data_IF_588510196987
#
_entry.id   IF_588510196987
#
_cell.length_a   1.000
_cell.length_b   1.000
_cell.length_c   1.000
_cell.angle_alpha   90.00
_cell.angle_beta   90.00
_cell.angle_gamma   90.00
#
_symmetry.space_group_name_H-M   'P 1'
#
loop_
_entity.id
_entity.type
_entity.pdbx_description
1 polymer ?
#
# COMPACT_ATOMS: atom_id res chain seq x y z
N UNK A 1 -18.38 15.55 -10.44
CA UNK A 1 -17.06 17.21 -9.74
C UNK A 1 -17.91 18.39 -9.64
N UNK A 2 -19.26 18.33 -10.51
CA UNK A 2 -20.21 19.43 -9.60
C UNK A 2 -20.57 19.51 -8.83
N UNK A 3 -20.52 18.84 -7.84
CA UNK A 3 -20.77 18.73 -6.05
C UNK A 3 -19.71 18.45 -5.35
N UNK A 4 -18.38 18.57 -6.03
CA UNK A 4 -17.04 18.26 -5.16
C UNK A 4 -17.40 19.02 -3.72
N UNK A 5 -16.56 18.57 -2.90
CA UNK A 5 -15.88 17.20 -2.54
C UNK A 5 -16.93 16.11 -2.88
N UNK A 6 -18.12 15.95 -2.18
CA UNK A 6 -19.12 15.09 -2.27
C UNK A 6 -19.02 14.31 -3.16
N UNK A 7 -19.29 14.30 -4.63
CA UNK A 7 -19.59 13.47 -5.80
C UNK A 7 -18.01 12.38 -5.61
N UNK A 8 -17.07 12.71 -4.90
CA UNK A 8 -16.43 11.38 -4.97
C UNK A 8 -16.71 10.22 -4.23
N UNK A 9 -17.21 11.46 -3.19
CA UNK A 9 -17.57 10.26 -2.20
C UNK A 9 -18.88 9.03 -2.45
N UNK A 10 -19.81 9.44 -2.98
CA UNK A 10 -21.14 8.89 -3.43
C UNK A 10 -20.30 8.15 -4.86
N UNK A 11 -19.62 8.30 -5.53
CA UNK A 11 -18.84 7.81 -6.76
C UNK A 11 -18.62 6.79 -6.65
N UNK A 12 -18.59 5.51 -6.78
CA UNK A 12 -18.21 4.38 -6.60
C UNK A 12 -16.92 3.70 -7.27
N UNK A 13 -15.88 3.33 -7.20
CA UNK A 13 -14.78 2.58 -7.92
C UNK A 13 -15.36 1.77 -9.01
N UNK A 14 -15.45 1.56 -10.13
CA UNK A 14 -16.25 0.38 -11.35
C UNK A 14 -15.23 -0.51 -11.43
N UNK A 15 -16.06 -1.88 -12.02
CA UNK A 15 -15.05 -2.42 -12.88
C UNK A 15 -14.34 -2.30 -13.86
N UNK A 16 -13.07 -2.49 -14.20
CA UNK A 16 -12.50 -3.90 -12.83
C UNK A 16 -11.60 -3.63 -11.81
N UNK A 17 -11.61 -2.34 -11.62
CA UNK A 17 -10.98 -2.14 -10.80
C UNK A 17 -11.12 -2.63 -9.04
N UNK A 18 -12.43 -3.33 -8.76
CA UNK A 18 -12.39 -4.04 -7.48
C UNK A 18 -11.39 -5.32 -7.53
N UNK A 19 -10.70 -5.72 -8.30
CA UNK A 19 -9.97 -7.22 -9.13
C UNK A 19 -9.13 -7.05 -7.41
N UNK A 20 -8.87 -8.14 -6.52
CA UNK A 20 -7.85 -8.57 -5.32
C UNK A 20 -6.40 -8.33 -5.95
N UNK A 21 -6.43 -8.36 -7.18
CA UNK A 21 -4.50 -8.98 -8.06
C UNK A 21 -4.56 -7.28 -8.69
N UNK A 22 -5.36 -6.63 -9.46
CA UNK A 22 -5.34 -5.73 -10.13
C UNK A 22 -4.64 -4.47 -9.29
N UNK A 23 -3.72 -3.47 -9.22
CA UNK A 23 -3.45 -2.20 -8.84
C UNK A 23 -3.94 -1.37 -9.50
N UNK A 24 -4.88 -0.65 -8.57
CA UNK A 24 -5.89 0.29 -8.48
C UNK A 24 -5.21 1.39 -8.49
N UNK A 25 -5.70 2.59 -9.37
CA UNK A 25 -5.05 3.86 -9.48
C UNK A 25 -6.00 5.27 -8.95
N UNK A 26 -6.03 5.95 -7.95
CA UNK A 26 -6.74 6.93 -7.90
C UNK A 26 -6.36 7.80 -8.68
N UNK A 27 -6.74 9.24 -8.62
CA UNK A 27 -6.36 10.67 -8.76
C UNK A 27 -6.33 11.46 -7.56
N UNK A 28 -4.64 12.25 -7.16
CA UNK A 28 -5.17 13.32 -6.42
C UNK A 28 -4.27 14.22 -7.34
N UNK A 29 -4.21 15.41 -6.85
CA UNK A 29 -3.65 16.78 -7.73
C UNK A 29 -2.72 17.56 -6.46
N UNK A 30 -1.85 17.80 -7.36
CA UNK A 30 -0.74 19.21 -6.88
C UNK A 30 -0.85 20.36 -7.87
N UNK A 31 -1.71 19.72 -8.84
CA UNK A 31 -2.04 21.21 -9.51
C UNK A 31 -3.19 22.41 -9.88
N UNK A 32 -2.92 23.04 -8.77
CA UNK A 32 -3.17 24.28 -8.31
C UNK A 32 -3.22 25.62 -8.98
N UNK A 33 -2.04 25.78 -9.58
CA UNK A 33 -1.83 26.98 -10.55
C UNK A 33 -2.48 27.48 -11.05
N UNK A 34 -2.95 28.77 -11.33
CA UNK A 34 -3.74 29.04 -12.39
C UNK A 34 -3.36 30.56 -12.97
N UNK A 35 -2.80 30.73 -14.03
CA UNK A 35 -2.53 31.65 -15.15
C UNK A 35 -3.62 33.04 -14.63
N UNK A 36 -3.54 33.95 -13.85
CA UNK A 36 -5.01 34.84 -14.14
C UNK A 36 -5.34 35.77 -14.56
N UNK A 37 -3.57 35.83 -15.81
CA UNK A 37 -3.83 36.86 -17.19
C UNK A 37 -4.51 35.95 -18.42
N UNK A 38 -4.74 34.55 -17.93
CA UNK A 38 -5.57 33.59 -19.48
C UNK A 38 -6.46 33.43 -18.94
N UNK A 39 -6.43 33.05 -17.49
CA UNK A 39 -8.19 32.92 -16.72
C UNK A 39 -8.08 33.41 -15.44
N UNK A 40 -8.40 34.84 -15.50
CA UNK A 40 -8.88 35.82 -14.76
C UNK A 40 -9.79 35.43 -13.55
N UNK A 41 -10.10 35.14 -12.41
CA UNK A 41 -11.56 35.17 -11.65
C UNK A 41 -11.68 33.71 -10.71
N UNK A 42 -10.71 32.62 -12.19
CA UNK A 42 -10.45 31.29 -11.93
C UNK A 42 -10.02 30.58 -10.76
N UNK A 43 -10.55 29.81 -9.96
CA UNK A 43 -9.93 29.07 -9.14
C UNK A 43 -9.85 27.62 -9.18
N UNK A 44 -8.70 27.30 -8.57
CA UNK A 44 -8.70 25.79 -8.43
C UNK A 44 -10.15 24.73 -7.71
N UNK A 45 -10.89 23.61 -7.95
CA UNK A 45 -11.46 23.03 -7.53
C UNK A 45 -10.91 22.16 -5.67
N UNK A 46 -10.31 21.41 -6.38
CA UNK A 46 -9.12 20.91 -5.47
C UNK A 46 -8.01 21.32 -4.76
N UNK A 47 -7.92 21.57 -3.46
CA UNK A 47 -6.84 21.34 -3.09
C UNK A 47 -5.79 20.98 -3.47
N UNK A 48 -4.22 21.42 -3.37
CA UNK A 48 -3.24 20.99 -3.18
C UNK A 48 -2.99 19.65 -2.69
N UNK A 49 -2.59 18.36 -2.93
CA UNK A 49 -2.05 17.13 -2.12
C UNK A 49 -3.65 16.09 -2.37
N UNK A 50 -4.91 17.06 -2.26
CA UNK A 50 -6.01 16.31 -2.15
C UNK A 50 -6.50 15.60 -3.16
N UNK A 51 -7.53 14.74 -3.13
CA UNK A 51 -8.09 14.04 -3.68
C UNK A 51 -8.63 15.09 -5.37
N UNK A 52 -8.39 14.53 -6.48
CA UNK A 52 -8.24 15.11 -8.01
C UNK A 52 -9.67 15.08 -7.85
N UNK A 53 -10.58 16.11 -8.45
CA UNK A 53 -12.00 16.38 -8.95
C UNK A 53 -12.81 15.49 -9.34
N UNK A 54 -11.74 14.42 -10.41
CA UNK A 54 -12.41 13.14 -10.75
C UNK A 54 -12.30 11.68 -10.34
N UNK A 55 -11.75 11.85 -9.28
CA UNK A 55 -11.24 10.44 -8.69
C UNK A 55 -13.03 9.42 -8.20
N UNK A 56 -12.97 8.15 -8.01
CA UNK A 56 -13.56 7.89 -7.63
C UNK A 56 -13.34 7.27 -6.27
N UNK A 57 -13.74 6.58 -5.37
CA UNK A 57 -13.67 6.24 -4.03
C UNK A 57 -14.27 4.79 -3.77
N UNK A 58 -13.95 3.94 -2.87
CA UNK A 58 -14.57 2.93 -2.42
C UNK A 58 -15.37 3.32 -1.06
N UNK A 59 -15.54 4.19 -0.64
CA UNK A 59 -16.15 4.59 0.70
C UNK A 59 -17.23 4.07 0.94
N UNK A 60 -17.99 3.70 -0.23
CA UNK A 60 -19.55 3.51 -0.09
C UNK A 60 -19.22 2.01 0.07
N UNK A 61 -18.64 0.88 0.19
CA UNK A 61 -18.59 -0.39 -0.09
C UNK A 61 -18.35 -0.46 1.12
N UNK A 62 -19.70 -0.87 2.04
CA UNK A 62 -19.49 -0.95 3.23
C UNK A 62 -19.93 -2.02 3.72
N UNK A 63 -20.36 -3.09 2.69
CA UNK A 63 -21.67 -4.26 2.57
C UNK A 63 -20.22 -5.34 3.61
N UNK A 64 -21.58 -6.11 4.03
CA UNK A 64 -21.08 -7.56 4.88
C UNK A 64 -19.90 -8.08 4.11
N UNK A 65 -19.74 -8.19 3.08
CA UNK A 65 -19.18 -9.12 2.50
C UNK A 65 -18.00 -8.73 2.09
N UNK A 66 -17.19 -7.12 2.77
CA UNK A 66 -16.00 -7.21 3.43
C UNK A 66 -15.07 -7.03 1.82
N UNK A 67 -15.42 -6.12 0.75
CA UNK A 67 -14.51 -5.80 -0.31
C UNK A 67 -13.10 -5.45 0.01
N UNK A 68 -12.35 -5.49 -0.98
CA UNK A 68 -11.26 -5.34 -0.57
C UNK A 68 -10.98 -3.67 -0.57
N UNK A 69 -9.66 -2.91 -0.01
CA UNK A 69 -9.70 -1.32 -0.17
C UNK A 69 -9.37 -1.13 -1.25
N UNK A 70 -9.93 0.26 -2.02
CA UNK A 70 -9.79 0.57 -3.38
C UNK A 70 -9.84 2.04 -3.38
N UNK A 71 -8.93 2.94 -3.65
CA UNK A 71 -7.83 2.36 -5.06
C UNK A 71 -6.81 1.89 -4.23
N UNK A 72 -5.27 1.13 -5.06
CA UNK A 72 -4.37 0.84 -3.94
C UNK A 72 -3.01 2.28 -3.58
N UNK A 73 -3.24 3.18 -4.73
CA UNK A 73 -2.23 3.89 -4.56
C UNK A 73 -2.97 4.87 -5.49
N UNK A 74 -2.96 6.46 -4.99
CA UNK A 74 -3.15 7.40 -6.60
C UNK A 74 -1.61 7.92 -6.73
N UNK A 75 -2.10 8.79 -7.94
CA UNK A 75 -1.32 9.35 -8.93
C UNK A 75 -1.78 10.99 -9.08
N UNK A 76 -0.70 11.79 -9.82
CA UNK A 76 -1.67 13.27 -10.68
C UNK A 76 -2.69 12.79 -11.61
N UNK A 77 -3.56 13.62 -11.22
CA UNK A 77 -4.85 13.43 -12.16
C UNK A 77 -4.94 14.60 -12.85
N UNK A 78 -4.61 15.56 -12.47
CA UNK A 78 -5.05 17.12 -12.89
C UNK A 78 -6.22 17.57 -11.92
N UNK A 79 -6.56 18.85 -12.27
CA UNK A 79 -7.53 19.68 -11.54
C UNK A 79 -8.51 20.27 -12.08
N UNK A 80 -10.03 20.41 -11.56
CA UNK A 80 -10.52 21.84 -12.65
C UNK A 80 -10.50 23.10 -12.46
N UNK A 81 -11.20 23.79 -13.07
CA UNK A 81 -11.11 25.08 -12.75
C UNK A 81 -12.38 25.45 -12.51
N UNK A 82 -13.20 26.30 -11.45
CA UNK A 82 -14.05 27.03 -11.43
C UNK A 82 -13.76 28.10 -11.56
N UNK A 83 -15.18 29.53 -12.13
CA UNK A 83 -14.74 30.87 -12.21
C UNK A 83 -15.26 31.61 -11.35
N UNK A 84 -16.28 31.21 -10.46
CA UNK A 84 -17.00 31.54 -9.22
C UNK A 84 -18.02 30.53 -8.18
N UNK A 85 -18.34 30.99 -7.45
CA UNK A 85 -19.44 29.90 -6.15
C UNK A 85 -20.97 29.35 -7.15
N UNK A 86 -20.55 28.24 -7.38
CA UNK A 86 -21.71 27.67 -7.95
C UNK A 86 -21.70 27.20 -9.64
N UNK A 87 -20.23 27.97 -10.07
CA UNK A 87 -20.32 27.68 -11.64
C UNK A 87 -19.85 26.63 -11.72
N UNK A 88 -20.26 25.93 -12.95
CA UNK A 88 -19.91 24.36 -12.75
C UNK A 88 -18.28 24.12 -13.60
N UNK A 89 -17.79 23.25 -12.41
CA UNK A 89 -16.11 23.12 -12.85
C UNK A 89 -15.35 22.82 -14.40
N UNK A 90 -15.05 23.28 -14.72
CA UNK A 90 -14.40 23.16 -15.95
C UNK A 90 -12.79 22.71 -15.91
N UNK A 91 -12.38 22.25 -17.06
CA UNK A 91 -11.10 21.66 -17.19
C UNK A 91 -10.07 22.99 -18.04
N UNK A 92 -9.13 23.29 -17.52
CA UNK A 92 -8.17 24.24 -17.88
C UNK A 92 -6.76 23.67 -18.52
N UNK A 93 -6.20 23.91 -19.14
CA UNK A 93 -5.02 23.07 -19.36
C UNK A 93 -4.19 23.19 -18.79
N UNK A 94 -3.94 24.32 -17.97
CA UNK A 94 -3.02 24.62 -17.01
C UNK A 94 -3.07 23.29 -15.80
N UNK A 95 -4.25 23.59 -15.44
CA UNK A 95 -4.52 21.91 -14.48
C UNK A 95 -4.36 20.89 -14.85
N UNK A 96 -4.19 20.30 -16.18
CA UNK A 96 -4.11 19.34 -16.28
C UNK A 96 -2.52 18.51 -17.13
N UNK A 97 -2.34 17.07 -16.51
CA UNK A 97 -1.24 17.10 -17.10
C UNK A 97 -1.05 16.74 -18.35
N UNK A 98 0.55 17.02 -19.45
CA UNK A 98 1.04 17.08 -20.38
C UNK A 98 1.38 15.63 -21.17
N UNK A 99 0.79 15.32 -22.29
CA UNK A 99 1.46 14.22 -22.75
C UNK A 99 1.57 14.56 -24.28
N UNK A 100 2.39 13.51 -25.12
CA UNK A 100 2.81 13.54 -26.23
C UNK A 100 0.99 13.17 -27.39
N UNK A 101 1.33 13.59 -28.03
CA UNK A 101 -0.08 13.98 -29.26
C UNK A 101 0.08 12.11 -29.79
N UNK A 102 -0.99 11.56 -30.17
CA UNK A 102 -1.26 10.73 -30.71
C UNK A 102 -1.02 10.75 -32.58
N UNK A 103 -0.85 12.16 -32.52
CA UNK A 103 -1.46 12.82 -34.11
C UNK A 103 0.05 13.45 -34.09
N UNK A 104 0.89 13.28 -33.57
CA UNK A 104 1.97 14.17 -33.60
C UNK A 104 2.50 14.55 -35.04
N UNK A 105 2.34 12.96 -36.16
CA UNK A 105 2.99 12.79 -37.46
C UNK A 105 1.84 13.33 -38.29
N UNK A 106 0.38 14.16 -37.70
CA UNK A 106 -0.64 14.76 -39.07
C UNK A 106 -0.46 16.09 -39.05
N UNK A 107 0.26 17.15 -38.83
CA UNK A 107 0.71 18.47 -38.58
C UNK A 107 -0.33 18.93 -37.65
N UNK A 108 -1.03 18.15 -36.44
CA UNK A 108 -1.49 18.59 -35.36
C UNK A 108 -0.17 18.91 -34.11
N UNK A 109 -0.94 19.67 -33.31
CA UNK A 109 0.07 19.58 -32.12
C UNK A 109 0.50 18.32 -31.33
N UNK A 110 1.74 18.59 -31.07
CA UNK A 110 2.51 17.43 -30.97
C UNK A 110 2.54 17.15 -29.40
N UNK A 111 1.68 18.17 -28.44
CA UNK A 111 1.49 17.68 -27.56
C UNK A 111 -0.21 17.79 -27.32
N UNK A 112 -1.00 17.27 -25.93
CA UNK A 112 -1.92 17.44 -25.88
C UNK A 112 -1.96 17.32 -24.24
N UNK A 113 -3.26 17.88 -23.82
CA UNK A 113 -3.85 17.12 -21.90
C UNK A 113 -4.35 15.92 -22.12
N UNK A 114 -3.96 15.49 -21.01
CA UNK A 114 -4.39 14.08 -20.15
C UNK A 114 -4.74 14.49 -19.32
N UNK A 115 -5.55 13.38 -18.18
CA UNK A 115 -5.86 13.66 -16.73
C UNK A 115 -6.89 12.71 -15.74
N UNK A 116 -7.48 13.21 -15.16
CA UNK A 116 -8.17 12.25 -14.67
C UNK A 116 -7.73 10.89 -14.13
N UNK A 117 -8.19 9.53 -13.45
CA UNK A 117 -8.11 8.57 -13.16
C UNK A 117 -7.16 8.05 -14.24
N UNK A 118 -7.51 8.12 -15.54
CA UNK A 118 -6.69 7.62 -16.68
C UNK A 118 -5.51 8.50 -17.26
N UNK A 119 -4.75 9.40 -16.69
CA UNK A 119 -3.90 10.27 -16.64
C UNK A 119 -2.76 9.72 -15.47
N UNK A 120 -3.70 9.86 -14.49
CA UNK A 120 -3.01 9.33 -13.19
C UNK A 120 -2.52 7.67 -13.17
N UNK A 121 -3.52 6.39 -14.10
CA UNK A 121 -2.76 4.78 -14.12
C UNK A 121 -1.96 4.91 -15.58
N UNK A 122 -1.90 6.10 -16.26
CA UNK A 122 -0.24 6.27 -17.31
C UNK A 122 0.41 6.52 -16.18
N UNK A 123 0.53 7.44 -15.49
CA UNK A 123 1.60 7.79 -14.89
C UNK A 123 2.14 6.59 -13.42
N UNK A 124 1.59 5.77 -13.39
CA UNK A 124 1.51 4.40 -12.32
C UNK A 124 2.51 3.88 -12.94
N UNK A 125 1.50 3.23 -14.57
CA UNK A 125 2.32 2.34 -15.39
C UNK A 125 3.97 2.82 -15.72
N UNK A 126 3.98 4.27 -16.09
CA UNK A 126 5.31 4.25 -16.69
C UNK A 126 6.33 4.02 -15.21
N UNK A 127 6.02 4.53 -14.06
CA UNK A 127 6.19 4.07 -12.93
C UNK A 127 6.75 2.78 -12.89
N UNK A 128 5.29 1.76 -13.24
CA UNK A 128 6.02 0.42 -12.81
C UNK A 128 7.11 0.16 -13.92
N UNK A 129 6.84 0.69 -15.12
CA UNK A 129 7.68 -0.12 -16.40
C UNK A 129 9.39 0.35 -15.72
N UNK A 130 9.14 1.55 -15.54
CA UNK A 130 10.63 2.25 -15.16
C UNK A 130 11.07 1.22 -14.25
N UNK A 131 10.56 0.98 -13.08
CA UNK A 131 11.28 -0.30 -12.08
C UNK A 131 11.35 -1.39 -12.26
N UNK A 132 10.56 -2.35 -13.32
CA UNK A 132 11.21 -3.32 -14.01
C UNK A 132 11.80 -3.66 -14.86
N UNK A 133 12.05 -1.98 -15.49
CA UNK A 133 13.26 -1.91 -16.58
C UNK A 133 14.56 -2.12 -14.99
N UNK A 134 14.36 -1.35 -14.16
CA UNK A 134 15.65 -1.14 -13.67
C UNK A 134 16.42 -2.43 -12.60
N UNK A 135 14.97 -3.05 -11.85
CA UNK A 135 15.26 -4.07 -11.54
C UNK A 135 14.40 -5.50 -12.21
N UNK A 136 15.32 -6.28 -13.47
CA UNK A 136 14.72 -7.09 -14.08
C UNK A 136 14.20 -8.52 -13.54
N UNK A 137 14.80 -9.18 -12.32
CA UNK A 137 14.70 -10.05 -11.35
C UNK A 137 13.78 -9.89 -10.72
N UNK A 138 12.44 -8.24 -10.13
CA UNK A 138 12.04 -8.28 -9.68
C UNK A 138 10.49 -9.28 -10.12
N UNK A 139 9.78 -9.70 -9.27
CA UNK A 139 8.74 -10.20 -9.41
C UNK A 139 7.60 -9.19 -9.70
N UNK A 140 6.36 -9.55 -10.31
CA UNK A 140 5.06 -8.54 -10.15
C UNK A 140 4.59 -8.42 -9.11
N UNK A 141 4.65 -9.33 -8.14
CA UNK A 141 4.00 -9.21 -6.51
C UNK A 141 5.54 -8.12 -5.82
N UNK A 142 6.90 -8.28 -6.11
CA UNK A 142 7.43 -7.16 -5.69
C UNK A 142 7.53 -5.92 -6.66
N UNK A 143 7.27 -5.82 -7.43
CA UNK A 143 6.95 -4.81 -8.19
C UNK A 143 5.60 -3.50 -7.81
N UNK A 144 4.57 -4.34 -7.66
CA UNK A 144 3.12 -3.75 -7.06
C UNK A 144 3.52 -3.72 -5.10
N UNK A 145 4.57 -4.18 -4.99
CA UNK A 145 4.23 -4.47 -3.34
C UNK A 145 5.61 -2.99 -3.09
N UNK A 146 6.31 -2.69 -4.26
CA UNK A 146 7.28 -1.60 -3.88
C UNK A 146 6.72 -0.10 -4.26
N UNK A 147 5.39 -0.27 -5.48
CA UNK A 147 4.68 1.10 -5.40
C UNK A 147 3.92 1.42 -4.12
N UNK A 148 3.33 0.36 -3.43
CA UNK A 148 2.51 0.72 -2.68
C UNK A 148 3.54 1.07 -1.55
N UNK A 149 4.48 0.22 -1.70
CA UNK A 149 5.77 0.68 0.27
C UNK A 149 6.14 1.98 -0.17
N UNK A 150 6.29 2.37 -1.09
CA UNK A 150 6.68 4.20 -1.07
C UNK A 150 5.69 4.94 -1.41
N UNK A 151 4.35 4.85 -0.97
CA UNK A 151 3.37 5.53 -0.89
C UNK A 151 2.69 6.24 0.07
N UNK A 152 2.85 7.54 0.31
CA UNK A 152 2.72 8.42 1.49
C UNK A 152 1.29 9.35 1.06
N UNK A 153 1.04 9.64 2.47
CA UNK A 153 -0.28 10.61 2.75
C UNK A 153 0.28 11.47 2.53
N UNK A 154 -0.37 12.90 1.68
CA UNK A 154 -0.04 14.01 2.00
C UNK A 154 -0.97 14.97 3.16
N UNK A 155 -0.41 16.22 3.63
CA UNK A 155 -1.26 16.42 5.15
C UNK A 155 -2.67 16.58 4.18
N UNK A 156 -2.93 17.28 3.38
CA UNK A 156 -4.41 16.96 3.39
C UNK A 156 -5.34 16.18 3.08
N UNK A 157 -4.34 14.84 2.55
CA UNK A 157 -5.18 13.53 2.70
C UNK A 157 -5.27 12.70 3.75
N UNK A 158 -4.71 13.15 4.85
CA UNK A 158 -4.56 13.13 6.70
C UNK A 158 -6.04 13.91 6.83
N UNK A 159 -5.94 15.18 6.85
CA UNK A 159 -7.06 16.17 6.68
C UNK A 159 -8.19 15.48 6.42
N UNK A 160 -8.28 15.53 5.20
CA UNK A 160 -9.91 15.04 4.69
C UNK A 160 -10.35 13.94 5.72
N UNK A 161 -9.52 12.94 5.85
CA UNK A 161 -9.63 11.66 6.36
C UNK A 161 -10.03 11.51 8.18
N UNK A 162 -9.92 12.78 8.58
CA UNK A 162 -10.31 13.44 10.07
C UNK A 162 -12.07 12.87 10.18
N UNK A 163 -12.24 12.16 11.17
CA UNK A 163 -13.32 12.17 11.74
C UNK A 163 -14.04 13.19 12.58
N UNK A 164 -15.40 12.92 13.41
CA UNK A 164 -16.36 14.67 13.78
C UNK A 164 -15.48 14.74 14.86
N UNK A 165 -14.35 14.11 15.80
CA UNK A 165 -13.62 14.27 16.83
C UNK A 165 -11.89 14.59 16.24
N UNK A 166 -11.67 14.86 14.94
CA UNK A 166 -10.81 15.02 14.50
C UNK A 166 -9.31 14.28 14.57
N UNK A 167 -9.54 12.91 14.69
CA UNK A 167 -8.86 12.18 14.18
C UNK A 167 -8.77 11.48 13.33
N UNK A 168 -8.09 11.23 12.44
CA UNK A 168 -7.69 9.91 11.03
C UNK A 168 -8.39 8.95 11.05
N UNK A 169 -9.27 8.86 10.68
CA UNK A 169 -9.67 7.55 10.14
C UNK A 169 -9.12 6.99 9.19
N UNK A 170 -8.09 5.41 9.41
CA UNK A 170 -7.37 4.67 8.28
C UNK A 170 -8.41 3.88 7.40
N UNK A 171 -9.73 3.67 7.76
CA UNK A 171 -10.77 3.29 6.57
C UNK A 171 -11.06 4.40 6.00
N UNK A 172 -11.23 4.86 6.03
CA UNK A 172 -11.79 6.66 5.17
C UNK A 172 -10.17 6.94 4.47
N UNK A 173 -9.17 6.90 4.82
CA UNK A 173 -7.72 6.87 4.05
C UNK A 173 -7.81 6.02 3.32
N UNK A 174 -7.62 4.59 3.09
CA UNK A 174 -7.46 3.44 2.51
C UNK A 174 -8.50 3.80 1.26
N UNK A 175 -9.83 4.04 1.45
CA UNK A 175 -11.27 4.28 1.08
C UNK A 175 -11.13 5.05 -0.43
N UNK A 176 -10.27 6.13 0.17
CA UNK A 176 -10.13 7.46 -0.72
C UNK A 176 -8.85 7.19 -1.57
N UNK A 177 -7.38 6.65 -0.57
CA UNK A 177 -6.58 7.24 -0.94
C UNK A 177 -5.17 6.25 -1.56
N UNK A 178 -5.80 5.07 -0.89
CA UNK A 178 -5.39 3.74 -0.60
C UNK A 178 -3.99 4.30 0.31
N UNK A 179 -3.36 3.42 0.11
CA UNK A 179 -1.90 4.00 0.68
C UNK A 179 -0.78 5.09 0.53
N UNK A 180 -1.70 6.42 -0.41
CA UNK A 180 -0.99 7.38 -0.91
C UNK A 180 -0.59 7.80 -1.97
N UNK A 181 0.07 8.00 -2.07
CA UNK A 181 0.59 8.96 -3.21
C UNK A 181 2.38 8.08 -3.73
N UNK A 182 3.16 7.44 -4.50
CA UNK A 182 4.39 6.92 -4.05
C UNK A 182 5.29 7.52 -4.21
N UNK A 183 6.23 8.00 -3.39
CA UNK A 183 7.15 8.72 -3.30
C UNK A 183 8.43 7.93 -4.52
N UNK A 184 8.52 9.22 -5.32
CA UNK A 184 9.49 8.38 -6.95
C UNK A 184 11.10 8.02 -6.01
N UNK A 185 11.71 9.12 -5.34
CA UNK A 185 12.87 9.08 -5.11
C UNK A 185 12.76 8.00 -3.92
N UNK A 186 12.00 7.39 -3.02
CA UNK A 186 12.17 6.54 -1.62
C UNK A 186 12.33 5.34 -2.70
N UNK A 187 11.23 5.36 -3.77
CA UNK A 187 11.00 3.93 -4.79
C UNK A 187 12.40 3.69 -5.13
N UNK A 188 13.25 4.39 -5.71
CA UNK A 188 14.63 4.40 -6.39
C UNK A 188 15.64 4.09 -5.45
N UNK A 189 15.72 4.97 -4.26
CA UNK A 189 17.02 5.25 -4.08
C UNK A 189 16.74 4.90 -2.65
N UNK A 190 17.93 4.39 -1.48
CA UNK A 190 17.83 4.36 0.10
C UNK A 190 18.72 5.60 0.27
N UNK A 191 18.47 6.62 0.95
CA UNK A 191 19.16 7.06 1.58
C UNK A 191 19.93 6.66 3.00
N UNK A 192 21.13 6.96 3.49
CA UNK A 192 21.91 6.18 4.15
C UNK A 192 21.47 6.44 5.55
N UNK A 193 20.10 6.76 6.08
CA UNK A 193 19.27 6.98 7.06
C UNK A 193 17.98 6.01 6.58
N UNK A 194 17.84 4.98 6.00
CA UNK A 194 16.87 4.18 5.11
C UNK A 194 17.54 3.20 4.38
N UNK A 195 16.91 1.97 5.28
CA UNK A 195 17.25 0.91 4.90
C UNK A 195 15.95 -0.20 4.39
N UNK A 196 15.70 -0.75 3.04
CA UNK A 196 14.74 -1.45 2.59
C UNK A 196 15.15 -2.68 1.96
N UNK A 197 14.67 -4.02 2.75
CA UNK A 197 14.45 -5.23 2.42
C UNK A 197 13.98 -5.63 1.68
N UNK A 198 14.07 -6.96 0.82
CA UNK A 198 12.76 -7.52 0.28
C UNK A 198 13.03 -9.01 0.00
N UNK A 199 11.98 -9.35 0.30
CA UNK A 199 12.00 -11.08 0.36
C UNK A 199 11.04 -11.84 -0.60
N UNK A 200 11.40 -12.37 -1.75
CA UNK A 200 10.59 -13.24 -2.67
C UNK A 200 10.64 -14.50 -2.60
N UNK A 201 9.75 -15.09 -2.00
CA UNK A 201 9.76 -16.53 -1.98
C UNK A 201 8.51 -17.15 -2.02
N UNK A 202 8.13 -17.83 -1.37
CA UNK A 202 7.10 -18.83 -2.00
C UNK A 202 5.90 -19.48 -0.42
N UNK A 203 5.03 -19.94 -0.33
CA UNK A 203 4.49 -20.74 0.72
C UNK A 203 3.31 -21.32 0.55
N UNK A 204 2.84 -22.74 0.86
CA UNK A 204 2.14 -23.62 1.09
C UNK A 204 1.06 -23.68 1.77
N UNK A 205 -0.04 -22.40 1.36
CA UNK A 205 -0.89 -21.96 3.09
C UNK A 205 -1.91 -23.76 3.67
N UNK A 206 -1.70 -24.64 2.92
CA UNK A 206 -3.10 -25.60 3.01
C UNK A 206 -2.23 -26.92 2.61
N UNK A 207 -2.76 -27.77 3.50
CA UNK A 207 -2.71 -29.35 3.08
C UNK A 207 -3.92 -30.05 3.52
N UNK A 208 -3.74 -31.39 3.23
CA UNK A 208 -5.07 -32.11 3.05
C UNK A 208 -4.62 -33.10 4.35
N UNK A 209 -5.26 -33.50 5.86
CA UNK A 209 -5.06 -34.36 6.46
C UNK A 209 -6.36 -35.38 6.78
N UNK A 210 -6.18 -36.73 6.39
CA UNK A 210 -7.66 -37.44 6.51
C UNK A 210 -8.87 -36.63 5.40
N UNK A 211 -9.97 -36.37 6.33
CA UNK A 211 -10.98 -35.52 5.71
C UNK A 211 -11.12 -34.00 5.59
N UNK A 212 -9.76 -33.28 6.40
CA UNK A 212 -9.73 -32.00 6.45
C UNK A 212 -9.03 -31.47 5.83
N UNK A 213 -9.20 -30.47 5.25
CA UNK A 213 -7.65 -29.10 4.92
C UNK A 213 -7.59 -28.22 6.07
N UNK A 214 -6.42 -27.97 6.28
CA UNK A 214 -5.66 -27.53 7.59
C UNK A 214 -4.48 -26.05 6.86
N UNK A 215 -4.58 -25.86 7.99
CA UNK A 215 -3.62 -24.87 7.43
C UNK A 215 -2.10 -25.12 7.78
N UNK A 216 -0.92 -25.04 7.01
CA UNK A 216 0.15 -25.68 6.86
C UNK A 216 1.42 -25.19 7.27
N UNK A 217 2.21 -24.01 5.93
CA UNK A 217 3.15 -22.95 6.65
C UNK A 217 2.92 -21.85 7.09
N UNK A 218 4.07 -21.65 7.94
CA UNK A 218 4.21 -19.77 8.23
C UNK A 218 5.73 -19.80 8.46
N UNK A 219 5.99 -18.80 7.44
CA UNK A 219 7.44 -18.38 6.93
C UNK A 219 7.63 -17.33 7.83
N UNK A 220 8.68 -17.59 9.07
CA UNK A 220 9.47 -16.53 9.67
C UNK A 220 10.58 -16.17 9.07
N UNK A 221 10.44 -14.75 9.37
CA UNK A 221 11.79 -13.89 8.20
C UNK A 221 12.41 -13.32 9.61
N UNK A 222 13.82 -14.01 9.70
CA UNK A 222 14.60 -13.11 10.79
C UNK A 222 15.08 -11.73 9.94
N UNK A 223 15.06 -10.45 10.62
CA UNK A 223 15.23 -9.60 9.99
C UNK A 223 16.75 -8.73 10.93
N UNK A 224 17.80 -8.64 9.47
CA UNK A 224 19.11 -8.19 9.39
C UNK A 224 19.14 -6.76 10.25
N UNK A 225 18.42 -6.42 11.55
CA UNK A 225 18.92 -5.45 11.63
C UNK A 225 19.41 -4.45 12.27
N UNK A 226 20.20 -3.21 12.22
CA UNK A 226 21.28 -2.84 12.63
C UNK A 226 21.31 -2.95 13.79
N UNK A 227 21.16 -4.12 15.10
CA UNK A 227 20.57 -3.56 16.39
C UNK A 227 21.34 -3.23 16.98
N UNK A 228 22.81 -3.01 17.66
CA UNK A 228 23.94 -1.77 17.74
C UNK A 228 23.61 -0.60 17.43
N UNK A 229 23.32 -0.21 16.23
CA UNK A 229 23.35 0.72 16.00
C UNK A 229 22.32 1.63 16.65
N UNK A 230 21.20 1.05 16.02
CA UNK A 230 19.72 1.22 16.48
C UNK A 230 19.48 1.79 18.22
N UNK A 231 20.16 0.44 18.72
CA UNK A 231 20.59 0.75 20.10
C UNK A 231 21.29 1.91 20.87
N UNK A 232 22.14 2.30 19.90
CA UNK A 232 23.44 3.83 20.05
C UNK A 232 22.30 4.52 20.05
N UNK A 233 21.64 5.05 19.30
CA UNK A 233 20.57 6.24 18.99
C UNK A 233 20.28 6.77 20.07
N UNK A 234 20.26 8.20 20.55
CA UNK A 234 20.10 8.70 21.80
C UNK A 234 18.07 7.89 22.38
N UNK A 235 18.35 7.63 23.41
CA UNK A 235 16.93 7.45 24.52
C UNK A 235 15.76 8.24 23.96
N UNK A 236 14.61 7.46 23.16
CA UNK A 236 13.41 7.68 22.58
C UNK A 236 13.60 8.48 22.06
N UNK A 237 14.89 8.27 20.62
CA UNK A 237 14.65 8.72 19.54
C UNK A 237 13.21 7.68 18.68
N UNK A 238 12.84 8.31 18.25
CA UNK A 238 11.74 8.00 17.55
C UNK A 238 11.77 6.95 15.88
N UNK A 239 11.47 6.31 15.65
CA UNK A 239 11.92 5.73 14.42
C UNK A 239 10.61 5.12 13.63
N UNK A 240 10.95 5.05 12.21
CA UNK A 240 9.58 4.25 11.55
C UNK A 240 9.84 3.00 11.03
N UNK A 241 9.07 2.01 11.30
CA UNK A 241 9.58 0.69 10.42
C UNK A 241 7.81 0.66 9.87
N UNK A 242 7.96 0.37 7.70
CA UNK A 242 7.06 0.12 7.11
C UNK A 242 7.20 -1.67 6.89
N UNK A 243 6.04 -1.93 7.11
CA UNK A 243 6.08 -3.39 6.45
C UNK A 243 4.93 -3.65 5.11
N UNK A 244 5.28 -4.06 3.77
CA UNK A 244 4.42 -4.15 2.65
C UNK A 244 4.80 -5.69 2.45
N UNK A 245 3.01 -6.42 2.23
CA UNK A 245 2.66 -8.25 2.39
C UNK A 245 2.05 -7.55 0.76
N UNK A 246 2.80 -8.83 -0.38
CA UNK A 246 2.28 -8.56 -2.08
C UNK A 246 2.13 -9.73 -2.29
N UNK A 247 0.75 -10.03 -2.71
CA UNK A 247 0.75 -11.48 -3.08
C UNK A 247 -0.20 -11.79 -4.20
N UNK A 248 -0.58 -12.36 -4.98
CA UNK A 248 -1.64 -12.77 -5.96
C UNK A 248 -2.65 -13.64 -5.50
N UNK A 249 -3.47 -14.11 -5.35
CA UNK A 249 -5.21 -14.80 -5.51
C UNK A 249 -5.49 -15.67 -6.73
N UNK A 250 -5.60 -16.74 -6.75
CA UNK A 250 -7.00 -17.25 -7.37
C UNK A 250 -8.14 -16.67 -7.65
N UNK A 251 -8.47 -16.07 -8.51
CA UNK A 251 -10.16 -15.72 -7.68
C UNK A 251 -11.27 -17.15 -8.08
N UNK A 252 -11.71 -17.21 -7.29
CA UNK A 252 -13.26 -18.41 -7.13
C UNK A 252 -13.78 -18.26 -8.12
N UNK A 253 -13.51 -19.83 -8.97
CA UNK A 253 -14.56 -20.16 -10.27
C UNK A 253 -15.74 -19.67 -10.06
N UNK A 254 -16.48 -19.25 -9.26
CA UNK A 254 -17.52 -19.26 -9.20
C UNK A 254 -18.26 -17.21 -9.14
N UNK A 255 -18.95 -16.98 -9.94
CA UNK A 255 -19.49 -15.49 -9.84
C UNK A 255 -20.30 -15.42 -8.56
N UNK A 256 -20.42 -15.53 -7.00
CA UNK A 256 -20.72 -15.91 -6.09
C UNK A 256 -20.74 -14.54 -5.83
N UNK A 257 -19.43 -13.40 -5.72
CA UNK A 257 -19.27 -12.87 -4.95
C UNK A 257 -18.57 -12.76 -4.20
N UNK A 258 -18.41 -11.75 -3.16
CA UNK A 258 -17.36 -11.54 -1.98
C UNK A 258 -17.94 -12.25 -0.25
N UNK A 259 -18.79 -13.07 -0.53
CA UNK A 259 -19.81 -13.56 0.52
C UNK A 259 -18.29 -14.45 1.27
N UNK A 260 -18.15 -14.49 2.63
CA UNK A 260 -18.03 -15.25 3.88
C UNK A 260 -17.64 -17.08 3.23
N UNK A 261 -18.73 -17.54 2.82
CA UNK A 261 -19.13 -18.89 2.50
C UNK A 261 -18.73 -19.50 0.90
N UNK A 262 -18.23 -18.20 -0.11
CA UNK A 262 -17.49 -18.26 -1.17
C UNK A 262 -16.34 -17.93 -1.84
N UNK A 263 -15.94 -17.15 -0.60
CA UNK A 263 -14.69 -16.16 -0.94
C UNK A 263 -13.56 -16.35 -1.96
N UNK A 264 -13.69 -15.21 -2.30
CA UNK A 264 -12.89 -14.67 -4.09
C UNK A 264 -11.68 -14.95 -3.69
N UNK A 265 -10.87 -15.31 -2.98
CA UNK A 265 -9.57 -15.49 -2.98
C UNK A 265 -9.35 -16.63 -2.83
N UNK A 266 -7.86 -17.27 -3.20
CA UNK A 266 -7.61 -19.03 -2.68
C UNK A 266 -7.19 -18.72 -1.73
N UNK A 267 -6.54 -18.12 -0.99
CA UNK A 267 -5.74 -17.95 0.44
C UNK A 267 -5.71 -16.59 0.62
N UNK A 268 -5.66 -16.37 1.59
CA UNK A 268 -5.27 -14.44 1.94
C UNK A 268 -3.88 -15.24 3.18
N UNK A 269 -3.28 -14.09 2.94
CA UNK A 269 -1.62 -14.31 3.59
C UNK A 269 -1.61 -12.60 4.68
N UNK A 270 -1.33 -12.86 6.19
CA UNK A 270 -0.96 -12.08 6.67
C UNK A 270 0.61 -12.05 7.68
N UNK A 271 0.72 -10.88 8.16
CA UNK A 271 1.82 -10.81 8.76
C UNK A 271 1.73 -10.46 9.68
N UNK A 272 2.44 -11.44 10.92
CA UNK A 272 2.75 -10.23 12.02
C UNK A 272 4.35 -9.74 12.51
N UNK A 273 4.25 -8.92 13.02
CA UNK A 273 5.78 -8.37 13.62
C UNK A 273 5.83 -9.23 15.42
N UNK A 274 7.48 -9.32 15.60
CA UNK A 274 7.65 -9.85 16.61
C UNK A 274 7.27 -8.51 17.18
N UNK A 275 7.12 -8.58 18.62
CA UNK A 275 6.90 -7.61 19.96
C UNK A 275 7.97 -7.53 20.57
N UNK A 276 8.99 -6.27 20.32
CA UNK A 276 9.87 -5.88 21.41
C UNK A 276 9.60 -6.30 23.37
N UNK A 277 9.01 -6.78 23.27
CA UNK A 277 8.74 -7.64 24.45
C UNK A 277 8.58 -8.77 24.71
N UNK A 278 9.04 -10.03 23.56
CA UNK A 278 8.92 -11.02 23.27
C UNK A 278 10.06 -11.78 22.77
N UNK A 279 10.15 -13.00 22.89
CA UNK A 279 11.31 -13.85 22.69
C UNK A 279 10.75 -14.82 21.45
N UNK A 280 11.60 -14.43 20.26
CA UNK A 280 11.58 -15.25 19.19
C UNK A 280 10.75 -16.60 19.41
N UNK A 281 10.43 -17.66 20.66
CA UNK A 281 9.94 -18.75 20.78
C UNK A 281 8.71 -18.37 21.51
N UNK A 282 8.62 -17.14 22.32
CA UNK A 282 7.17 -16.65 22.84
C UNK A 282 6.37 -16.11 21.53
N UNK A 283 7.14 -15.76 20.60
CA UNK A 283 6.84 -15.02 19.16
C UNK A 283 6.12 -16.38 17.92
N UNK A 284 6.80 -17.10 17.66
CA UNK A 284 6.24 -18.66 17.45
C UNK A 284 4.98 -19.51 18.22
N UNK A 285 4.75 -19.37 19.40
CA UNK A 285 3.53 -19.76 20.10
C UNK A 285 2.79 -18.92 20.11
N UNK A 286 3.08 -17.27 19.61
CA UNK A 286 1.71 -16.44 19.80
C UNK A 286 1.21 -16.52 17.97
N UNK A 287 1.93 -16.80 17.24
CA UNK A 287 1.84 -17.01 15.91
C UNK A 287 0.82 -17.97 15.37
N UNK A 288 1.40 -19.12 16.23
CA UNK A 288 0.64 -20.42 16.27
C UNK A 288 -0.99 -20.57 16.45
N UNK A 289 -0.97 -19.84 17.71
CA UNK A 289 -2.30 -19.46 18.26
C UNK A 289 -2.95 -19.20 17.28
N UNK A 290 -2.95 -17.67 16.37
CA UNK A 290 -3.68 -17.67 15.42
C UNK A 290 -4.15 -18.45 14.07
N UNK A 291 -3.58 -19.71 14.37
CA UNK A 291 -3.94 -21.33 13.70
C UNK A 291 -5.42 -21.92 13.71
N UNK A 292 -5.53 -21.42 14.99
CA UNK A 292 -6.71 -22.32 16.01
C UNK A 292 -8.26 -21.41 16.06
N UNK A 293 -8.02 -20.23 15.71
CA UNK A 293 -9.04 -19.15 15.71
C UNK A 293 -9.14 -18.59 14.61
N UNK A 294 -10.45 -18.47 13.88
CA UNK A 294 -10.33 -17.91 12.63
C UNK A 294 -10.91 -16.64 12.91
N UNK A 295 -11.01 -16.20 14.35
CA UNK A 295 -11.55 -14.71 14.50
C UNK A 295 -10.63 -14.50 15.57
N UNK A 296 -9.18 -15.00 15.84
CA UNK A 296 -8.62 -14.52 16.99
C UNK A 296 -8.48 -13.26 17.23
N UNK A 297 -9.09 -11.92 18.09
CA UNK A 297 -8.48 -10.47 18.54
C UNK A 297 -7.09 -10.89 18.99
N UNK A 298 -5.74 -10.34 18.12
CA UNK A 298 -4.54 -10.14 18.57
C UNK A 298 -4.72 -9.70 19.99
N UNK A 299 -4.29 -10.04 21.37
CA UNK A 299 -4.06 -9.26 22.76
C UNK A 299 -3.28 -8.86 22.38
N UNK A 300 -3.59 -7.26 22.44
CA UNK A 300 -2.32 -6.19 22.70
C UNK A 300 -1.43 -6.07 23.46
N UNK A 301 -1.51 -6.82 24.46
CA UNK A 301 -0.85 -6.60 25.65
C UNK A 301 1.11 -6.96 25.53
N UNK A 302 1.85 -5.93 25.74
CA UNK A 302 3.10 -5.88 25.40
C UNK A 302 3.46 -5.15 24.05
N UNK A 303 2.34 -4.65 23.01
CA UNK A 303 2.13 -4.08 22.00
C UNK A 303 3.28 -2.33 22.80
N UNK A 304 4.48 -2.29 22.08
CA UNK A 304 5.23 -0.53 22.52
C UNK A 304 4.76 -0.17 20.95
N UNK A 305 5.38 1.39 20.73
CA UNK A 305 4.66 2.20 19.76
C UNK A 305 3.34 2.10 19.55
N UNK A 306 3.08 2.17 17.98
CA UNK A 306 1.83 2.98 17.47
C UNK A 306 2.23 2.18 16.07
N UNK A 307 0.77 1.65 15.48
CA UNK A 307 0.70 1.19 14.19
C UNK A 307 -0.69 2.32 13.59
N UNK A 308 -0.18 2.77 12.75
CA UNK A 308 -1.20 3.89 11.90
C UNK A 308 -2.31 3.56 10.94
N UNK A 309 -1.99 2.22 11.16
CA UNK A 309 -3.77 1.69 10.63
C UNK A 309 -4.12 1.20 11.91
N UNK A 310 -3.82 1.16 13.01
CA UNK A 310 -4.40 0.16 14.21
C UNK A 310 -3.51 -1.41 13.75
N UNK A 311 -3.67 -1.91 15.21
CA UNK A 311 -2.44 -2.79 15.56
C UNK A 311 -3.55 -4.13 14.75
N UNK A 312 -4.56 -4.04 14.23
CA UNK A 312 -5.26 -5.04 13.24
C UNK A 312 -5.54 -4.67 11.99
N UNK A 313 -4.77 -5.70 11.05
CA UNK A 313 -4.35 -5.26 9.72
C UNK A 313 -5.11 -4.90 9.21
N UNK A 314 -5.51 -4.64 8.26
CA UNK A 314 -6.82 -4.03 7.04
C UNK A 314 -6.93 -5.27 6.34
N UNK A 315 -7.96 -6.52 6.79
CA UNK A 315 -8.13 -7.45 6.48
C UNK A 315 -8.26 -8.14 5.25
N UNK A 316 -8.81 -7.02 4.14
CA UNK A 316 -9.10 -7.29 2.84
C UNK A 316 -8.19 -7.11 1.60
N UNK A 317 -8.29 -8.05 0.51
CA UNK A 317 -7.48 -7.70 -0.40
C UNK A 317 -6.18 -8.70 -0.32
N UNK A 318 -5.21 -8.89 -1.43
CA UNK A 318 -4.09 -9.72 -1.60
C UNK A 318 -3.11 -8.21 -1.58
N UNK A 319 -2.61 -7.23 -1.02
CA UNK A 319 -1.79 -6.50 -0.49
C UNK A 319 -2.16 -5.56 0.65
N UNK A 320 -0.59 -5.40 1.77
CA UNK A 320 -1.26 -5.01 2.97
C UNK A 320 -0.15 -4.34 3.22
N UNK A 321 -0.36 -3.50 3.48
CA UNK A 321 0.99 -2.38 4.01
C UNK A 321 0.38 -1.69 5.26
N UNK A 322 1.65 -1.43 6.34
CA UNK A 322 1.25 -0.63 7.72
C UNK A 322 2.72 -0.13 8.08
N UNK A 323 2.33 0.66 8.85
CA UNK A 323 3.34 1.40 9.44
C UNK A 323 3.60 1.33 11.08
N UNK A 324 4.68 1.22 11.66
CA UNK A 324 4.44 1.11 13.04
C UNK A 324 5.40 2.21 12.98
N UNK A 325 5.52 3.23 14.22
CA UNK A 325 6.57 4.17 14.81
C UNK A 325 6.44 3.79 16.21
N UNK A 326 7.45 3.69 16.90
CA UNK A 326 8.20 3.94 18.43
C UNK A 326 10.22 4.14 18.83
N UNK A 327 10.17 3.39 19.51
CA UNK A 327 11.95 4.15 19.78
C UNK A 327 12.62 2.86 18.81
N UNK A 328 13.74 3.72 19.03
CA UNK A 328 14.80 2.92 18.36
C UNK A 328 15.40 1.39 18.89
N UNK A 329 15.32 1.76 20.04
CA UNK A 329 15.44 0.23 21.51
C UNK A 329 14.42 -0.93 21.24
N UNK A 330 12.99 -0.07 21.04
CA UNK A 330 12.19 -0.86 20.54
C UNK A 330 12.00 -1.98 19.39
N UNK A 331 12.52 -0.89 18.23
CA UNK A 331 13.05 -1.84 16.88
C UNK A 331 13.83 -2.73 16.93
N UNK A 332 15.00 -2.04 17.46
CA UNK A 332 15.88 -3.22 17.39
C UNK A 332 15.95 -4.63 18.30
N UNK A 333 14.08 -4.66 18.50
CA UNK A 333 13.98 -6.26 19.27
C UNK A 333 12.97 -6.53 18.75
N UNK A 334 12.58 -5.79 17.37
CA UNK A 334 11.46 -6.34 16.79
C UNK A 334 12.45 -7.14 15.38
N UNK A 335 12.70 -8.44 16.38
CA UNK A 335 13.91 -8.78 14.74
C UNK A 335 13.05 -9.96 14.13
N UNK A 336 11.67 -10.38 13.89
CA UNK A 336 11.15 -11.04 13.22
C UNK A 336 10.00 -11.09 12.69
N UNK A 337 9.04 -11.27 11.07
CA UNK A 337 8.54 -11.39 10.79
C UNK A 337 7.95 -12.54 10.56
N UNK A 338 6.67 -13.04 10.57
CA UNK A 338 5.92 -13.74 10.38
C UNK A 338 5.01 -13.80 9.46
N UNK A 339 5.13 -14.77 8.02
CA UNK A 339 3.36 -14.72 6.92
C UNK A 339 2.82 -15.77 7.88
N UNK A 340 1.81 -15.85 7.53
CA UNK A 340 0.60 -17.23 7.69
C UNK A 340 -0.71 -17.04 6.54
N UNK A 341 -0.69 -17.75 6.90
CA UNK A 341 -1.94 -18.05 5.79
C UNK A 341 -3.56 -17.87 6.70
N UNK A 342 -4.36 -17.29 5.78
CA UNK A 342 -5.93 -17.12 6.10
C UNK A 342 -6.87 -17.83 5.41
N UNK A 343 -8.02 -18.45 5.55
CA UNK A 343 -8.98 -19.20 4.97
C UNK A 343 -9.07 -18.21 3.55
N UNK A 344 -9.21 -19.11 2.67
CA UNK A 344 -9.16 -19.04 1.46
C UNK A 344 -10.07 -20.56 0.46
N UNK A 345 -10.75 -20.16 -0.67
CA UNK A 345 -11.17 -21.39 -1.54
C UNK A 345 -10.58 -22.76 -1.54
N UNK A 346 -9.02 -22.45 -1.33
CA UNK A 346 -7.97 -23.54 -1.51
C UNK A 346 -8.38 -24.23 0.01
N UNK A 347 -9.09 -23.97 1.12
CA UNK A 347 -9.09 -24.42 2.04
C UNK A 347 -10.86 -25.21 1.87
N UNK A 348 -11.50 -24.30 1.80
CA UNK A 348 -12.87 -23.88 1.64
C UNK A 348 -13.52 -25.17 0.91
N UNK A 349 -13.08 -25.34 -0.01
CA UNK A 349 -13.29 -26.28 -1.42
C UNK A 349 -12.97 -27.20 -1.39
N UNK A 350 -12.08 -28.64 -0.70
CA UNK A 350 -11.67 -29.42 -1.13
C UNK A 350 -11.54 -30.33 -2.34
N UNK A 351 -13.13 -30.30 -2.62
CA UNK A 351 -13.64 -31.21 -4.14
C UNK A 351 -12.46 -30.52 -5.38
N UNK A 352 -11.70 -29.26 -5.25
CA UNK A 352 -11.09 -28.46 -6.17
C UNK A 352 -9.40 -29.11 -6.06
N UNK A 353 -9.24 -29.82 -4.97
CA UNK A 353 -8.15 -30.64 -5.09
C UNK A 353 -6.80 -29.47 -4.86
N UNK A 354 -7.08 -28.03 -4.81
CA UNK A 354 -6.50 -27.06 -4.77
C UNK A 354 -5.66 -26.79 -3.42
N UNK A 355 -5.88 -27.05 -2.57
CA UNK A 355 -4.84 -27.32 -0.94
C UNK A 355 -3.53 -27.84 -0.97
N UNK A 356 -3.10 -28.22 -2.24
CA UNK A 356 -1.28 -28.74 -2.03
C UNK A 356 -1.21 -27.49 -2.99
N UNK A 357 -1.25 -26.19 -3.30
CA UNK A 357 -1.14 -25.17 -4.47
C UNK A 357 -0.05 -24.40 -3.60
N UNK A 358 1.17 -24.28 -3.99
CA UNK A 358 2.13 -23.21 -3.32
C UNK A 358 1.73 -21.50 -4.08
N UNK A 359 1.73 -20.36 -3.36
CA UNK A 359 1.69 -19.29 -3.76
C UNK A 359 2.90 -18.31 -3.43
N UNK A 360 3.46 -17.85 -4.42
CA UNK A 360 4.35 -16.70 -3.94
C UNK A 360 4.17 -15.29 -3.40
N UNK A 361 4.74 -15.03 -3.07
CA UNK A 361 4.69 -13.19 -1.89
C UNK A 361 6.27 -12.63 -1.91
N UNK A 362 5.97 -11.10 -1.49
CA UNK A 362 6.47 -10.22 -2.10
C UNK A 362 6.68 -9.88 -0.25
N UNK A 363 7.62 -9.98 0.57
CA UNK A 363 7.85 -9.34 1.41
C UNK A 363 8.66 -7.48 1.94
N UNK A 364 8.09 -6.75 2.07
CA UNK A 364 9.25 -5.26 1.83
C UNK A 364 9.15 -4.92 3.03
N UNK A 365 10.02 -4.54 4.27
CA UNK A 365 10.20 -3.77 4.86
C UNK A 365 11.65 -2.61 5.25
N UNK A 366 11.01 -1.58 5.61
CA UNK A 366 11.98 -0.23 5.34
C UNK A 366 11.60 0.23 7.12
N UNK A 367 12.59 0.50 7.22
CA UNK A 367 12.87 0.93 8.53
C UNK A 367 13.96 2.91 8.11
N UNK A 368 13.23 3.65 8.64
CA UNK A 368 13.63 4.88 8.53
C UNK A 368 13.86 5.98 9.89
N UNK A 369 15.07 6.24 9.88
CA UNK A 369 15.42 7.17 11.52
C UNK A 369 15.41 8.89 11.31
N UNK A 370 15.10 9.50 12.01
CA UNK A 370 14.58 11.13 11.68
C UNK A 370 16.12 11.79 11.20
N UNK A 371 17.24 11.45 11.95
CA UNK A 371 18.57 11.90 11.97
C UNK A 371 18.96 11.11 10.19
N UNK A 372 19.13 12.23 9.49
CA UNK A 372 19.98 11.74 7.89
C UNK A 372 21.49 11.52 7.78
N UNK A 373 22.29 11.75 9.69
CA UNK A 373 23.78 11.75 9.08
C UNK A 373 23.59 10.03 10.08
N UNK A 374 22.67 9.17 10.65
CA UNK A 374 22.98 7.85 10.81
C UNK A 374 22.79 6.78 9.74
N UNK A 375 24.34 6.51 9.63
CA UNK A 375 24.09 5.23 8.69
C UNK A 375 23.47 3.68 9.25
N UNK A 376 22.24 3.34 8.62
CA UNK A 376 22.00 2.08 9.25
C UNK A 376 21.80 1.21 7.68
N UNK A 377 22.26 1.91 6.72
CA UNK A 377 22.69 1.27 5.48
C UNK A 377 23.53 -0.13 5.38
N UNK A 378 24.76 0.90 5.79
CA UNK A 378 26.08 -0.05 5.65
C UNK A 378 26.40 -1.23 6.46
N UNK A 379 25.64 -1.12 8.08
CA UNK A 379 25.75 -2.15 8.89
C UNK A 379 25.44 -3.40 8.37
N UNK A 380 23.76 -3.04 7.34
CA UNK A 380 23.24 -4.48 7.16
C UNK A 380 23.64 -4.83 5.51
N UNK A 381 24.10 -4.19 5.09
CA UNK A 381 24.80 -4.31 4.00
C UNK A 381 25.69 -5.26 3.97
N UNK A 382 26.36 -5.47 4.34
CA UNK A 382 28.10 -6.27 5.17
C UNK A 382 27.40 -7.60 5.79
N UNK A 383 26.64 -7.10 6.59
CA UNK A 383 25.83 -8.50 7.09
C UNK A 383 25.67 -9.29 6.07
N UNK A 384 24.84 -8.81 4.83
CA UNK A 384 24.37 -9.88 4.13
C UNK A 384 24.91 -9.96 2.43
N UNK A 385 26.31 -9.46 2.58
CA UNK A 385 27.30 -9.45 1.98
C UNK A 385 26.71 -8.43 0.56
N UNK A 386 26.61 -7.59 0.62
CA UNK A 386 26.00 -6.60 -0.39
C UNK A 386 27.26 -5.86 -0.60
N UNK A 387 28.23 -5.78 -1.76
CA UNK A 387 29.09 -4.64 -2.17
C UNK A 387 28.28 -3.15 -1.75
N UNK A 388 29.29 -2.15 -0.75
CA UNK A 388 28.58 -0.87 -0.45
C UNK A 388 29.89 0.08 -2.04
N UNK A 389 29.07 0.20 -2.28
CA UNK A 389 30.04 1.24 -3.70
C UNK A 389 29.72 2.62 -2.99
N UNK A 390 31.38 2.59 -2.32
CA UNK A 390 31.62 4.19 -2.15
C UNK A 390 31.66 5.07 -2.98
N UNK A 391 30.68 6.23 -3.00
CA UNK A 391 30.59 7.26 -4.61
C UNK A 391 31.66 8.31 -3.73
N UNK A 392 32.86 8.65 -4.62
CA UNK A 392 33.87 9.29 -4.28
C UNK A 392 33.53 11.23 -4.51
#
# INVERSE_FOLDING_TARGET
HGTYPNSNEVTPVQDPAQAWNALTIGGYTEKVLIDQAVSPGWIPVAESGDLAPSSTTSVTWTSASRPPFKPDIVMEAGNLGRSGPGATPMELPELMLLTTSDEFATGQPPFRTMGETSGATALAANLAARLAARYPAFTPETLRGLLVHSARWTPAMIERSKNAQGFSDSNRLLRTFGYGAPDVEELFSSANNSLTLIAQDSIQPFLKEGSAVKTNEIKHHALPWPADVLRSLPLGTEVEMRVTLSYFVEPSPGERGWDKKYGYGSHGLRFAVMRATETPDQFKQRINAYEQEEEYEADHAGETGRWTIGGHQPSRGSIHSNVWTGTAQDLANRSHIAIYPTIGWWRTRPKEERFGKTARYSLIVSIKTPDQTTDIYTPVANLIGIPVEIST
#
